data_IF_985651592422
#
_entry.id   IF_985651592422
#
_cell.length_a   1.000
_cell.length_b   1.000
_cell.length_c   1.000
_cell.angle_alpha   90.00
_cell.angle_beta   90.00
_cell.angle_gamma   90.00
#
_symmetry.space_group_name_H-M   'P 1'
#
loop_
_entity.id
_entity.type
_entity.pdbx_description
1 polymer ?
#
# COMPACT_ATOMS: atom_id res chain seq x y z
N UNK A 1 -24.40 -5.01 -7.02
CA UNK A 1 -23.77 -4.36 -8.71
C UNK A 1 -22.49 -4.68 -7.94
N UNK A 2 -21.81 -5.43 -8.95
CA UNK A 2 -20.75 -6.50 -8.38
C UNK A 2 -19.49 -6.23 -9.07
N UNK A 3 -18.53 -6.15 -8.30
CA UNK A 3 -16.88 -6.46 -9.03
C UNK A 3 -16.45 -5.29 -9.79
N UNK A 4 -16.46 -3.97 -9.17
CA UNK A 4 -15.80 -2.78 -9.34
C UNK A 4 -14.56 -3.46 -9.32
N UNK A 5 -13.69 -3.39 -8.40
CA UNK A 5 -12.42 -3.92 -8.22
C UNK A 5 -12.15 -5.19 -8.56
N UNK A 6 -11.44 -5.47 -9.10
CA UNK A 6 -10.59 -6.76 -9.20
C UNK A 6 -8.87 -6.56 -9.41
N UNK A 7 -8.78 -7.48 -7.83
CA UNK A 7 -7.36 -7.89 -7.26
C UNK A 7 -6.79 -9.18 -8.17
N UNK A 8 -5.70 -9.39 -8.51
CA UNK A 8 -5.31 -10.41 -9.08
C UNK A 8 -3.81 -10.50 -8.55
N UNK A 9 -3.42 -12.02 -7.44
CA UNK A 9 -2.17 -11.71 -6.60
C UNK A 9 -1.59 -13.34 -7.43
N UNK A 10 -0.20 -12.63 -7.75
CA UNK A 10 0.86 -14.21 -7.88
C UNK A 10 2.10 -14.21 -7.07
N UNK A 11 2.30 -15.29 -6.64
CA UNK A 11 3.50 -15.82 -5.96
C UNK A 11 4.56 -16.74 -6.18
N UNK A 12 5.40 -16.47 -6.81
CA UNK A 12 6.46 -18.13 -6.64
C UNK A 12 7.60 -17.70 -6.30
N UNK A 13 7.90 -19.37 -5.60
CA UNK A 13 9.23 -19.29 -5.02
C UNK A 13 9.49 -20.12 -5.45
N UNK A 14 11.13 -19.88 -5.95
CA UNK A 14 12.13 -21.52 -6.15
C UNK A 14 13.15 -21.13 -5.52
N UNK A 15 13.86 -21.70 -4.52
CA UNK A 15 14.72 -21.78 -4.13
C UNK A 15 15.64 -23.22 -3.74
N UNK A 16 16.64 -23.68 -4.31
CA UNK A 16 17.48 -24.85 -3.67
C UNK A 16 16.44 -25.61 -4.10
N UNK A 17 15.32 -26.32 -4.65
CA UNK A 17 14.23 -27.19 -4.98
C UNK A 17 13.84 -27.44 -3.92
N UNK A 18 13.16 -26.44 -2.97
CA UNK A 18 11.81 -25.82 -2.50
C UNK A 18 11.07 -24.86 -3.48
N UNK A 19 10.24 -25.21 -3.52
CA UNK A 19 9.22 -24.81 -4.80
C UNK A 19 7.66 -24.66 -4.24
N UNK A 20 6.95 -23.50 -4.08
CA UNK A 20 5.98 -22.93 -3.77
C UNK A 20 5.53 -21.78 -4.67
N UNK A 21 4.10 -21.92 -5.60
CA UNK A 21 3.78 -21.14 -6.35
C UNK A 21 1.97 -20.76 -6.23
N UNK A 22 1.41 -19.76 -5.97
CA UNK A 22 0.37 -19.63 -5.81
C UNK A 22 -0.37 -18.42 -6.53
N UNK A 23 -1.58 -18.38 -7.17
CA UNK A 23 -2.40 -17.36 -7.78
C UNK A 23 -3.59 -17.30 -6.85
N UNK A 24 -4.32 -16.21 -6.64
CA UNK A 24 -5.39 -15.61 -6.07
C UNK A 24 -6.07 -14.80 -6.93
N UNK A 25 -7.04 -14.62 -7.23
CA UNK A 25 -8.35 -13.57 -7.40
C UNK A 25 -9.19 -13.60 -7.09
N UNK A 26 -9.20 -11.90 -6.44
CA UNK A 26 -10.76 -11.25 -5.70
C UNK A 26 -11.14 -10.36 -6.64
N UNK A 27 -12.85 -10.51 -6.83
CA UNK A 27 -13.26 -9.17 -6.67
C UNK A 27 -13.89 -8.67 -5.63
N UNK A 28 -14.18 -7.49 -5.70
CA UNK A 28 -14.50 -6.55 -4.75
C UNK A 28 -15.70 -5.61 -4.92
N UNK A 29 -17.15 -5.73 -4.11
CA UNK A 29 -17.81 -4.60 -4.79
C UNK A 29 -17.69 -3.34 -4.17
N UNK A 30 -17.20 -1.96 -4.48
CA UNK A 30 -16.79 -0.62 -4.36
C UNK A 30 -17.94 0.15 -3.53
N UNK A 31 -18.50 0.30 -2.15
CA UNK A 31 -19.58 1.02 -1.62
C UNK A 31 -19.26 2.62 -2.54
N UNK A 32 -18.21 3.15 -2.24
CA UNK A 32 -17.89 4.35 -2.54
C UNK A 32 -17.28 4.61 -3.95
N UNK A 33 -17.38 6.38 -4.74
CA UNK A 33 -17.10 6.88 -5.75
C UNK A 33 -15.71 7.50 -5.83
N UNK A 34 -14.87 7.48 -4.66
CA UNK A 34 -13.70 7.85 -4.90
C UNK A 34 -12.50 7.28 -4.20
N UNK A 35 -11.44 7.62 -4.84
CA UNK A 35 -9.98 7.11 -4.92
C UNK A 35 -9.05 8.06 -4.52
N UNK A 36 -7.87 8.14 -4.18
CA UNK A 36 -6.50 8.66 -4.11
C UNK A 36 -5.50 8.01 -5.11
N UNK A 37 -4.95 9.08 -6.12
CA UNK A 37 -3.60 8.54 -6.25
C UNK A 37 -2.81 9.73 -6.71
N UNK A 38 -1.55 9.74 -5.78
CA UNK A 38 -0.48 10.26 -5.68
C UNK A 38 0.88 9.82 -5.82
N UNK A 39 2.17 10.70 -5.85
CA UNK A 39 3.14 10.66 -5.00
C UNK A 39 3.74 11.08 -4.56
N UNK A 40 3.67 10.74 -3.04
CA UNK A 40 4.12 11.93 -1.67
C UNK A 40 5.32 11.36 -1.78
N UNK A 41 6.16 12.59 -1.67
CA UNK A 41 7.65 12.29 -0.83
C UNK A 41 7.28 12.47 0.79
N UNK A 42 8.04 11.20 1.02
CA UNK A 42 8.18 11.09 2.59
C UNK A 42 9.39 11.31 3.44
N UNK A 43 9.51 11.95 4.46
CA UNK A 43 10.92 12.39 5.58
C UNK A 43 11.13 11.06 5.80
N UNK A 44 12.24 11.09 6.83
CA UNK A 44 12.62 10.82 7.85
C UNK A 44 11.82 10.91 9.12
N UNK A 45 10.96 11.80 9.15
CA UNK A 45 10.13 11.49 10.33
C UNK A 45 8.90 11.26 9.84
N UNK A 46 7.84 10.78 10.50
CA UNK A 46 6.39 10.27 10.53
C UNK A 46 5.52 11.46 9.78
N UNK A 47 4.72 10.85 8.97
CA UNK A 47 3.87 11.73 8.21
C UNK A 47 2.69 10.58 7.72
N UNK A 48 1.72 11.60 7.47
CA UNK A 48 0.16 10.72 6.97
C UNK A 48 0.18 11.04 5.41
N UNK A 49 0.05 9.69 5.00
CA UNK A 49 -0.67 9.30 3.69
C UNK A 49 -1.49 10.64 3.21
N UNK A 50 -1.98 11.22 2.00
CA UNK A 50 -2.46 12.22 1.57
C UNK A 50 -3.61 11.30 1.30
N UNK A 51 -4.71 11.95 1.23
CA UNK A 51 -5.71 10.86 1.64
C UNK A 51 -6.88 11.77 0.45
N UNK A 52 -7.22 12.77 0.66
CA UNK A 52 -7.73 13.31 -0.02
C UNK A 52 -9.10 13.83 1.10
N UNK A 53 -9.93 14.85 1.40
CA UNK A 53 -10.93 15.06 2.12
C UNK A 53 -12.22 13.98 1.97
N UNK A 54 -12.39 13.84 0.50
CA UNK A 54 -13.42 13.13 0.25
C UNK A 54 -13.55 11.47 0.37
N UNK A 55 -12.19 11.04 1.04
CA UNK A 55 -11.83 9.32 0.68
C UNK A 55 -12.61 8.88 2.77
N UNK A 56 -13.89 8.93 2.75
CA UNK A 56 -14.51 8.60 4.36
C UNK A 56 -14.21 7.19 4.80
N UNK A 57 -13.98 6.03 3.81
CA UNK A 57 -13.46 5.15 4.31
C UNK A 57 -12.25 4.35 3.41
N UNK A 58 -11.25 4.19 4.17
CA UNK A 58 -10.32 3.75 3.26
C UNK A 58 -10.31 2.36 3.31
N UNK A 59 -10.18 1.34 1.90
CA UNK A 59 -10.22 0.41 1.92
C UNK A 59 -9.30 -0.45 1.07
N UNK A 60 -8.35 -0.91 -0.37
CA UNK A 60 -7.56 -1.18 -0.70
C UNK A 60 -6.56 -0.09 -1.00
N UNK A 61 -5.58 -0.36 0.14
CA UNK A 61 -4.72 0.05 -0.70
C UNK A 61 -3.37 -0.43 -1.50
N UNK A 62 -2.88 0.23 -2.63
CA UNK A 62 -2.18 -0.14 -3.37
C UNK A 62 -0.26 1.08 -3.28
N UNK A 63 0.65 0.52 -2.95
CA UNK A 63 1.78 1.16 -2.68
C UNK A 63 3.17 0.39 -3.15
N UNK A 64 3.67 1.63 -3.65
CA UNK A 64 5.33 1.52 -4.66
C UNK A 64 6.25 2.47 -3.74
N UNK A 65 7.31 1.32 -2.87
CA UNK A 65 8.09 2.28 -3.39
C UNK A 65 9.34 2.74 -4.42
N UNK A 66 9.12 4.08 -4.69
CA UNK A 66 9.74 4.32 -5.89
C UNK A 66 11.66 4.47 -5.86
N UNK A 67 11.73 4.38 -4.51
CA UNK A 67 13.40 4.80 -4.26
C UNK A 67 14.09 3.55 -4.45
N UNK A 68 15.44 3.61 -4.93
CA UNK A 68 16.18 2.82 -5.06
C UNK A 68 17.05 2.32 -4.18
N UNK A 69 16.97 3.00 -3.39
CA UNK A 69 17.70 2.51 -1.95
C UNK A 69 17.51 2.51 -0.41
N UNK A 70 16.71 3.06 -0.15
CA UNK A 70 15.70 3.55 0.96
C UNK A 70 14.69 3.21 0.80
N UNK A 71 14.32 2.31 2.64
CA UNK A 71 12.81 1.77 2.81
C UNK A 71 12.14 2.56 3.33
N UNK A 72 10.69 2.40 3.29
CA UNK A 72 9.86 3.23 3.90
C UNK A 72 8.82 1.90 5.09
N UNK A 73 8.47 2.42 6.41
CA UNK A 73 7.88 1.62 7.04
C UNK A 73 5.92 2.38 7.07
N UNK A 74 5.62 1.26 6.93
CA UNK A 74 3.72 1.97 7.25
C UNK A 74 3.03 1.28 8.24
N UNK A 75 2.50 2.28 9.44
CA UNK A 75 1.25 1.92 9.97
C UNK A 75 -0.12 2.31 10.29
N UNK A 76 -0.92 1.96 11.27
CA UNK A 76 -2.30 2.06 11.26
C UNK A 76 -2.38 3.67 12.92
N UNK A 77 -1.34 3.24 13.11
CA UNK A 77 -0.89 4.12 14.57
C UNK A 77 0.39 4.21 14.65
N UNK A 78 0.52 5.61 15.73
CA UNK A 78 1.71 6.69 15.03
C UNK A 78 2.91 5.74 16.21
N UNK A 79 3.90 5.56 15.39
CA UNK A 79 5.07 5.01 16.00
C UNK A 79 5.14 3.53 16.17
N UNK A 80 3.93 2.81 15.38
CA UNK A 80 4.04 1.59 15.29
C UNK A 80 3.91 0.78 13.77
N UNK A 81 5.20 0.38 13.04
CA UNK A 81 4.99 0.29 11.36
C UNK A 81 5.09 -1.29 11.38
N UNK A 82 3.80 -1.59 10.85
CA UNK A 82 4.02 -3.10 10.45
C UNK A 82 4.12 -3.61 9.65
N UNK A 83 4.18 -2.51 8.31
CA UNK A 83 5.29 -3.03 7.08
C UNK A 83 5.99 -2.12 6.37
N UNK A 84 7.04 -3.02 6.15
CA UNK A 84 7.88 -2.24 5.54
C UNK A 84 8.25 -2.17 3.80
N UNK A 85 8.44 -1.67 3.25
CA UNK A 85 8.55 -1.52 1.77
C UNK A 85 10.33 -1.00 1.43
N UNK A 86 10.52 -2.03 1.38
CA UNK A 86 12.13 -1.88 1.33
C UNK A 86 12.24 -0.97 -0.82
N UNK A 87 13.26 -0.83 -0.80
CA UNK A 87 13.48 -0.18 -2.71
C UNK A 87 12.85 -0.81 -3.66
N UNK A 88 12.19 -0.13 -4.54
CA UNK A 88 11.25 -0.65 -5.88
C UNK A 88 10.31 -1.50 -5.50
N UNK A 89 9.75 -2.21 -4.00
CA UNK A 89 9.04 -3.21 -3.59
C UNK A 89 7.19 -2.30 -3.27
N UNK A 90 6.76 -3.28 -3.86
CA UNK A 90 4.93 -3.28 -4.19
C UNK A 90 4.63 -3.74 -2.98
N UNK A 91 3.10 -3.14 -2.59
CA UNK A 91 2.09 -3.72 -1.25
C UNK A 91 1.01 -3.89 -2.04
N UNK A 92 0.09 -4.49 -1.81
CA UNK A 92 -1.20 -4.02 -1.94
C UNK A 92 -2.20 -5.26 -0.74
N UNK A 93 -3.03 -4.06 -0.12
CA UNK A 93 -3.89 -4.67 1.21
C UNK A 93 -4.58 -4.27 1.20
N UNK A 94 -5.46 -4.70 2.33
CA UNK A 94 -6.67 -4.16 2.54
C UNK A 94 -6.31 -3.16 3.92
N UNK A 95 -6.87 -2.06 3.91
CA UNK A 95 -6.23 -1.04 5.20
C UNK A 95 -7.38 -1.50 6.21
N UNK A 96 -7.34 -1.04 8.01
CA UNK A 96 -8.12 -1.17 8.81
C UNK A 96 -8.06 -0.38 9.43
N UNK A 97 -7.62 1.15 9.00
CA UNK A 97 -7.22 2.40 9.81
C UNK A 97 -7.96 3.88 9.24
N UNK A 98 -8.44 4.46 9.09
CA UNK A 98 -8.60 5.71 8.57
C UNK A 98 -7.56 6.70 8.42
N UNK A 99 -6.73 6.59 9.71
CA UNK A 99 -4.87 7.26 8.59
C UNK A 99 -3.96 5.85 8.74
N UNK A 100 -3.06 5.76 7.42
CA UNK A 100 -2.13 5.54 7.24
C UNK A 100 -0.84 6.41 7.42
N UNK A 101 -0.05 6.42 8.54
CA UNK A 101 1.25 6.79 8.81
C UNK A 101 2.50 6.11 8.18
N UNK A 102 3.38 6.88 7.71
CA UNK A 102 4.54 6.60 6.84
C UNK A 102 5.59 7.22 7.24
N UNK A 103 7.19 6.74 6.90
CA UNK A 103 8.10 7.06 7.45
C UNK A 103 9.14 6.37 6.70
N UNK A 104 10.62 7.32 5.84
CA UNK A 104 11.12 6.80 5.62
C UNK A 104 12.43 6.75 6.41
N UNK A 105 13.61 5.51 6.24
CA UNK A 105 14.63 5.69 7.24
C UNK A 105 15.69 6.61 7.10
N UNK A 106 16.08 7.01 6.10
CA UNK A 106 17.32 7.54 5.57
C UNK A 106 17.28 8.81 5.16
N UNK A 107 16.61 9.31 4.40
CA UNK A 107 16.11 10.53 2.81
C UNK A 107 14.86 9.59 2.36
N UNK A 108 14.33 11.32 1.95
CA UNK A 108 12.98 11.31 1.39
C UNK A 108 13.01 10.36 0.45
N UNK A 109 11.85 9.38 0.35
CA UNK A 109 11.23 8.73 -0.66
C UNK A 109 10.35 9.05 -1.34
N UNK A 110 10.20 8.41 -2.63
CA UNK A 110 9.42 9.02 -3.11
C UNK A 110 7.69 7.74 -2.89
N UNK A 111 6.64 7.88 -2.60
CA UNK A 111 5.71 6.70 -2.73
C UNK A 111 4.50 6.96 -3.61
N UNK A 112 4.81 6.00 -4.44
CA UNK A 112 2.97 6.03 -5.46
C UNK A 112 2.39 5.32 -4.75
N UNK A 113 0.88 5.61 -4.60
CA UNK A 113 0.07 4.76 -3.82
C UNK A 113 -1.32 5.28 -4.52
N UNK A 114 -2.51 4.32 -4.81
CA UNK A 114 -3.48 4.49 -5.05
C UNK A 114 -4.27 3.86 -3.75
N UNK A 115 -5.09 4.39 -3.28
CA UNK A 115 -6.32 4.40 -2.01
C UNK A 115 -7.68 4.11 -2.62
N UNK A 116 -8.38 2.86 -2.66
CA UNK A 116 -9.48 3.08 -3.04
C UNK A 116 -10.57 2.85 -2.10
N UNK A 117 -11.80 3.93 -1.88
CA UNK A 117 -12.27 3.93 -0.71
C UNK A 117 -13.42 2.42 -1.05
N UNK A 118 -13.75 2.08 0.39
CA UNK A 118 -14.64 0.88 0.65
C UNK A 118 -16.06 1.18 1.62
#
# INVERSE_FOLDING_TARGET
MADELSLRFSMSYDKDGAKVSRKHSISVDVAGDVFAHEIQPVDTIEEELHQGTWLGNPGYLYIVNLDDTNFVELGITTGVYTVKLLAGEVALFRVNGATIYVKADTAICHLEYILIEL
#
